data_IF_389847437451
#
_entry.id   IF_389847437451
#
_cell.length_a   1.000
_cell.length_b   1.000
_cell.length_c   1.000
_cell.angle_alpha   90.00
_cell.angle_beta   90.00
_cell.angle_gamma   90.00
#
_symmetry.space_group_name_H-M   'P 1'
#
loop_
_entity.id
_entity.type
_entity.pdbx_description
1 polymer ?
#
# COMPACT_ATOMS: atom_id res chain seq x y z
N UNK A 1 28.10 3.19 -9.70
CA UNK A 1 27.04 2.77 -8.75
C UNK A 1 26.89 1.40 -8.51
N UNK A 2 27.75 0.91 -7.51
CA UNK A 2 27.87 -0.31 -6.82
C UNK A 2 26.19 -0.72 -6.51
N UNK A 3 25.78 -1.61 -7.41
CA UNK A 3 24.85 -2.22 -7.05
C UNK A 3 24.87 -3.24 -5.81
N UNK A 4 24.71 -3.09 -4.54
CA UNK A 4 24.65 -3.99 -3.51
C UNK A 4 23.36 -5.19 -3.97
N UNK A 5 24.37 -6.26 -3.60
CA UNK A 5 23.38 -7.38 -3.69
C UNK A 5 22.58 -7.35 -3.20
N UNK A 6 21.28 -8.36 -4.17
CA UNK A 6 20.41 -8.55 -3.28
C UNK A 6 20.00 -9.24 -2.33
N UNK A 7 19.05 -8.81 -1.28
CA UNK A 7 19.04 -9.21 -0.15
C UNK A 7 18.90 -10.46 -0.27
N UNK A 8 19.86 -11.48 0.47
CA UNK A 8 19.99 -13.39 0.39
C UNK A 8 18.56 -13.37 1.46
N UNK A 9 17.70 -13.16 2.18
CA UNK A 9 16.41 -13.42 2.56
C UNK A 9 15.20 -13.26 1.61
N UNK A 10 14.31 -14.24 1.56
CA UNK A 10 13.17 -14.19 1.24
C UNK A 10 12.31 -12.70 1.92
N UNK A 11 12.38 -12.07 0.84
CA UNK A 11 10.94 -10.58 1.43
C UNK A 11 10.09 -10.78 1.59
N UNK A 12 9.31 -11.93 0.73
CA UNK A 12 7.74 -12.20 0.40
C UNK A 12 7.62 -13.92 1.45
N UNK A 13 6.56 -13.71 2.19
CA UNK A 13 6.30 -14.94 2.89
C UNK A 13 6.16 -16.29 2.40
N UNK A 14 6.19 -17.31 2.38
CA UNK A 14 5.95 -18.56 1.19
C UNK A 14 4.49 -19.20 1.41
N UNK A 15 4.00 -18.41 2.08
CA UNK A 15 2.30 -18.72 2.41
C UNK A 15 2.00 -17.69 1.41
N UNK A 16 2.46 -16.79 1.40
CA UNK A 16 1.69 -15.31 0.49
C UNK A 16 1.20 -16.16 -1.30
N UNK A 17 0.04 -16.12 -1.23
CA UNK A 17 -0.05 -16.54 -2.59
C UNK A 17 -1.77 -15.91 -3.27
N UNK A 18 -1.76 -15.66 -4.29
CA UNK A 18 -3.20 -14.64 -4.57
C UNK A 18 -3.40 -15.88 -5.94
N UNK A 19 -4.90 -16.89 -5.86
CA UNK A 19 -5.24 -17.89 -6.23
C UNK A 19 -7.08 -17.08 -7.04
N UNK A 20 -7.51 -17.78 -7.55
CA UNK A 20 -8.94 -17.90 -7.75
C UNK A 20 -9.87 -17.14 -6.53
N UNK A 21 -10.32 -18.11 -5.67
CA UNK A 21 -10.84 -17.73 -4.50
C UNK A 21 -10.76 -16.36 -3.91
N UNK A 22 -9.40 -15.85 -4.01
CA UNK A 22 -8.86 -14.43 -3.17
C UNK A 22 -9.50 -13.38 -4.65
N UNK A 23 -8.75 -13.79 -6.30
CA UNK A 23 -9.28 -12.89 -7.20
C UNK A 23 -10.75 -12.43 -7.16
N UNK A 24 -11.75 -13.03 -6.77
CA UNK A 24 -12.93 -13.63 -7.08
C UNK A 24 -13.73 -12.96 -5.72
N UNK A 25 -12.95 -12.72 -4.41
CA UNK A 25 -13.25 -12.03 -3.65
C UNK A 25 -12.82 -9.85 -4.29
N UNK A 26 -11.49 -10.25 -4.40
CA UNK A 26 -11.28 -8.82 -4.75
C UNK A 26 -11.82 -8.13 -5.94
N UNK A 27 -12.26 -8.73 -6.49
CA UNK A 27 -13.04 -8.58 -7.62
C UNK A 27 -13.96 -7.95 -7.58
N UNK A 28 -15.07 -8.83 -6.04
CA UNK A 28 -16.34 -8.57 -5.59
C UNK A 28 -16.24 -7.09 -5.08
N UNK A 29 -15.16 -7.41 -3.92
CA UNK A 29 -15.30 -6.40 -2.68
C UNK A 29 -14.10 -5.28 -2.84
N UNK A 30 -13.07 -5.41 -4.19
CA UNK A 30 -12.41 -3.83 -4.40
C UNK A 30 -11.08 -4.07 -3.30
N UNK A 31 -10.91 -5.02 -2.58
CA UNK A 31 -9.67 -4.93 -1.48
C UNK A 31 -9.56 -6.45 -1.03
N UNK A 32 -8.26 -6.75 -0.87
CA UNK A 32 -8.23 -8.17 -0.58
C UNK A 32 -7.25 -8.16 0.58
N UNK A 33 -6.94 -8.91 1.57
CA UNK A 33 -6.00 -8.55 3.09
C UNK A 33 -5.66 -9.86 2.97
N UNK A 34 -4.09 -9.91 3.13
CA UNK A 34 -3.39 -10.72 3.24
C UNK A 34 -2.75 -11.35 4.56
N UNK A 35 -2.65 -12.20 5.19
CA UNK A 35 -2.78 -12.38 6.09
C UNK A 35 -1.22 -12.62 6.99
N UNK A 36 -0.31 -13.07 5.51
CA UNK A 36 1.27 -13.03 6.18
C UNK A 36 1.75 -12.54 4.59
N UNK A 37 2.05 -11.47 4.48
CA UNK A 37 2.83 -10.74 3.36
C UNK A 37 4.35 -10.99 3.23
N UNK A 38 4.62 -9.74 4.09
CA UNK A 38 6.62 -10.37 4.33
C UNK A 38 6.81 -10.90 5.56
N UNK A 39 7.62 -11.50 5.38
CA UNK A 39 8.44 -12.72 6.21
C UNK A 39 8.97 -11.32 7.60
N UNK A 40 8.70 -12.16 8.89
CA UNK A 40 9.26 -11.36 10.08
C UNK A 40 10.74 -10.32 9.82
N UNK A 41 11.62 -11.15 9.16
CA UNK A 41 12.73 -10.59 8.56
C UNK A 41 12.59 -9.16 8.30
N UNK A 42 12.33 -9.72 6.89
CA UNK A 42 11.70 -8.89 6.10
C UNK A 42 11.22 -7.22 6.92
N UNK A 43 10.42 -7.00 7.60
CA UNK A 43 9.67 -6.07 8.70
C UNK A 43 10.42 -5.58 9.07
N UNK A 44 11.84 -6.52 10.12
CA UNK A 44 12.75 -5.72 10.71
C UNK A 44 13.84 -4.88 9.60
N UNK A 45 13.88 -5.79 8.80
CA UNK A 45 15.09 -4.82 7.85
C UNK A 45 14.51 -3.64 7.15
N UNK A 46 12.91 -3.88 6.63
CA UNK A 46 12.17 -2.50 6.31
C UNK A 46 12.27 -1.35 7.16
N UNK A 47 12.25 -1.64 8.73
CA UNK A 47 12.02 -1.06 9.69
C UNK A 47 13.04 -0.09 9.43
N UNK A 48 14.46 -0.56 9.57
CA UNK A 48 16.03 -0.07 9.54
C UNK A 48 15.97 0.94 8.26
N UNK A 49 15.48 0.40 7.04
CA UNK A 49 15.35 1.09 6.03
C UNK A 49 14.42 2.01 6.67
N UNK A 50 13.68 2.33 6.67
CA UNK A 50 13.02 3.56 7.06
C UNK A 50 12.87 4.24 8.39
N UNK A 51 13.36 4.20 9.56
CA UNK A 51 14.77 4.66 10.42
C UNK A 51 15.71 5.52 10.02
N UNK A 52 16.59 4.61 8.53
CA UNK A 52 17.22 5.76 8.01
C UNK A 52 16.86 7.00 7.16
N UNK A 53 15.48 6.23 6.40
CA UNK A 53 15.35 7.44 5.81
C UNK A 53 14.58 9.09 6.55
N UNK A 54 13.83 8.61 7.64
CA UNK A 54 13.49 9.38 8.78
C UNK A 54 14.76 10.07 9.39
N UNK A 55 15.69 9.16 9.62
CA UNK A 55 16.94 10.52 9.91
C UNK A 55 17.50 11.59 9.55
N UNK A 56 17.03 10.77 7.88
CA UNK A 56 18.27 11.71 6.83
C UNK A 56 17.32 13.21 6.50
N UNK A 57 16.36 12.53 7.24
CA UNK A 57 14.67 14.05 6.15
C UNK A 57 15.87 15.26 6.83
N UNK A 58 14.75 16.21 6.48
CA UNK A 58 14.73 17.50 6.80
C UNK A 58 14.78 18.11 8.14
N UNK A 59 16.02 18.50 8.92
CA UNK A 59 15.17 18.69 10.76
C UNK A 59 14.31 19.73 11.01
N UNK A 60 12.80 19.19 11.60
CA UNK A 60 11.85 20.27 12.04
C UNK A 60 10.87 19.96 11.19
N UNK A 61 10.32 18.84 10.18
CA UNK A 61 9.14 18.52 9.34
C UNK A 61 8.47 17.94 11.12
N UNK A 62 7.06 18.06 11.15
CA UNK A 62 6.13 17.40 11.84
C UNK A 62 5.14 17.36 11.52
N UNK A 63 4.15 16.32 11.70
CA UNK A 63 2.78 15.91 10.98
C UNK A 63 3.42 14.36 9.84
N UNK A 64 2.29 14.25 8.98
CA UNK A 64 2.31 13.03 8.31
C UNK A 64 2.81 13.37 6.85
N UNK A 65 4.11 12.58 6.35
CA UNK A 65 4.96 13.34 5.38
C UNK A 65 5.10 12.19 4.47
N UNK A 66 5.15 11.95 3.12
CA UNK A 66 5.16 10.96 1.74
C UNK A 66 6.38 11.32 1.56
N UNK A 67 6.97 10.31 1.38
CA UNK A 67 8.36 9.81 0.73
C UNK A 67 8.80 9.07 -0.07
N UNK A 68 9.35 9.11 -1.22
CA UNK A 68 9.47 8.11 -2.17
C UNK A 68 11.08 7.62 -2.62
N UNK A 69 11.02 6.36 -1.73
CA UNK A 69 12.07 6.07 -0.87
C UNK A 69 13.31 4.90 -2.32
N UNK A 70 12.17 4.98 -3.67
CA UNK A 70 12.55 4.36 -4.87
C UNK A 70 13.58 5.33 -5.43
N UNK A 71 13.28 6.69 -4.79
CA UNK A 71 13.66 8.00 -5.70
C UNK A 71 14.79 8.32 -4.72
N UNK A 72 14.97 7.94 -3.51
CA UNK A 72 16.21 8.08 -2.54
C UNK A 72 17.38 7.05 -3.05
N UNK A 73 17.06 5.99 -3.62
CA UNK A 73 18.09 4.91 -3.94
C UNK A 73 17.89 3.63 -2.72
N UNK A 74 17.22 3.79 -2.31
CA UNK A 74 16.79 2.65 -1.55
C UNK A 74 16.37 1.38 -2.34
N UNK A 75 17.31 0.60 -2.56
CA UNK A 75 16.87 -0.36 -3.33
C UNK A 75 16.30 -1.74 -2.62
N UNK A 76 16.39 -1.73 -1.44
CA UNK A 76 14.89 -3.00 -0.83
C UNK A 76 13.81 -2.42 -0.92
N UNK A 77 12.98 -1.59 -0.99
CA UNK A 77 11.65 -1.00 -1.50
C UNK A 77 11.20 -1.60 -2.95
N UNK A 78 12.54 -1.05 -3.87
CA UNK A 78 12.65 -1.83 -5.37
C UNK A 78 12.58 -3.38 -5.53
N UNK A 79 13.19 -4.17 -4.42
CA UNK A 79 13.29 -5.04 -4.38
C UNK A 79 12.02 -5.87 -3.88
N UNK A 80 10.86 -5.39 -3.19
CA UNK A 80 9.88 -6.11 -2.75
C UNK A 80 9.02 -5.87 -3.93
N UNK A 81 8.81 -5.01 -4.63
CA UNK A 81 8.22 -4.11 -5.50
C UNK A 81 8.26 -5.11 -6.88
N UNK A 82 9.50 -5.44 -7.25
CA UNK A 82 9.71 -6.19 -8.12
C UNK A 82 10.37 -7.75 -7.60
N UNK A 83 9.26 -7.80 -6.65
CA UNK A 83 10.08 -9.43 -6.59
C UNK A 83 8.77 -10.41 -7.03
N UNK A 84 8.70 -11.58 -7.84
CA UNK A 84 8.04 -12.56 -8.45
C UNK A 84 7.03 -12.62 -8.04
N UNK A 85 6.54 -13.12 -6.50
CA UNK A 85 5.45 -13.14 -5.82
C UNK A 85 4.33 -11.38 -6.45
N UNK A 86 4.98 -10.92 -5.80
CA UNK A 86 4.28 -9.73 -6.00
C UNK A 86 3.96 -9.09 -7.75
N UNK A 87 4.93 -9.36 -8.44
CA UNK A 87 4.49 -9.27 -9.89
C UNK A 87 3.94 -10.46 -10.72
N UNK A 88 3.43 -11.88 -10.05
CA UNK A 88 2.41 -12.38 -11.01
C UNK A 88 1.28 -12.19 -10.20
N UNK A 89 1.28 -11.30 -8.68
CA UNK A 89 -0.05 -10.85 -8.36
C UNK A 89 -0.58 -9.96 -9.49
N UNK A 90 0.20 -8.61 -8.96
CA UNK A 90 -0.14 -8.01 -10.38
C UNK A 90 -0.28 -7.96 -11.61
N UNK A 91 -0.25 -8.73 -12.35
CA UNK A 91 -0.04 -9.63 -13.68
C UNK A 91 -1.06 -10.40 -13.66
N UNK A 92 -1.81 -11.20 -12.57
CA UNK A 92 -3.24 -11.40 -12.30
C UNK A 92 -4.11 -10.48 -12.58
N UNK A 93 -4.27 -9.58 -11.92
CA UNK A 93 -4.73 -8.45 -11.92
C UNK A 93 -4.73 -7.32 -12.91
N UNK A 94 -3.92 -6.95 -13.18
CA UNK A 94 -3.87 -5.71 -14.47
C UNK A 94 -3.23 -6.27 -15.75
N UNK A 95 -3.02 -7.31 -16.08
CA UNK A 95 -2.51 -7.96 -17.35
C UNK A 95 -0.94 -8.12 -17.19
N UNK A 96 -0.15 -8.57 -18.37
CA UNK A 96 1.07 -8.86 -18.56
C UNK A 96 2.01 -7.23 -19.00
N UNK A 97 1.17 -6.28 -19.04
CA UNK A 97 2.00 -5.22 -19.46
C UNK A 97 2.23 -4.22 -17.62
N UNK A 98 2.71 -4.23 -16.96
CA UNK A 98 2.65 -3.55 -15.84
C UNK A 98 3.63 -2.18 -15.71
N UNK A 99 3.34 -1.27 -15.17
CA UNK A 99 4.14 -0.36 -14.83
C UNK A 99 4.15 0.01 -13.38
N UNK A 100 5.31 0.04 -12.58
CA UNK A 100 5.34 0.77 -11.02
C UNK A 100 5.04 2.41 -11.67
N UNK A 101 3.90 2.88 -10.70
CA UNK A 101 3.69 4.13 -11.35
C UNK A 101 4.25 4.92 -10.28
N UNK A 102 3.99 4.61 -8.95
CA UNK A 102 4.53 5.47 -7.92
C UNK A 102 4.90 4.24 -6.84
N UNK A 103 5.34 4.71 -5.77
CA UNK A 103 5.25 4.25 -3.97
C UNK A 103 5.88 5.01 -3.14
N UNK A 104 4.88 5.06 -2.44
CA UNK A 104 5.54 6.01 -1.40
C UNK A 104 5.68 5.74 -0.09
N UNK A 105 6.65 6.10 0.55
CA UNK A 105 6.52 5.73 2.35
C UNK A 105 5.60 6.75 3.30
N UNK A 106 4.20 6.22 3.88
CA UNK A 106 3.92 7.27 4.43
C UNK A 106 4.11 6.95 6.16
N UNK A 107 4.70 8.20 6.38
CA UNK A 107 4.93 8.56 8.08
C UNK A 107 4.45 9.40 8.71
N UNK A 108 3.57 8.94 9.43
CA UNK A 108 2.32 9.27 10.44
C UNK A 108 3.38 9.38 11.82
N UNK A 109 4.13 10.81 12.40
CA UNK A 109 4.49 11.11 13.48
C UNK A 109 3.81 11.14 14.76
N UNK A 110 3.81 10.22 15.94
CA UNK A 110 3.19 10.14 16.70
C UNK A 110 2.83 11.49 17.60
N UNK A 111 1.30 11.52 17.98
CA UNK A 111 0.94 13.04 18.24
C UNK A 111 0.40 14.27 17.66
N UNK A 112 1.35 13.77 16.20
CA UNK A 112 0.88 15.15 15.19
C UNK A 112 0.34 14.53 14.24
N UNK A 113 0.86 13.82 13.57
CA UNK A 113 0.54 12.91 12.13
C UNK A 113 -1.40 12.89 12.14
N UNK A 114 -1.63 13.74 10.85
CA UNK A 114 -2.74 13.71 10.70
C UNK A 114 -3.53 12.28 9.97
N UNK A 115 -4.64 12.55 9.49
CA UNK A 115 -5.88 11.24 9.18
C UNK A 115 -5.45 11.95 7.86
N UNK A 116 -5.71 11.17 6.98
CA UNK A 116 -6.20 11.56 5.40
C UNK A 116 -7.50 11.14 5.36
N UNK A 117 -8.14 12.17 4.26
CA UNK A 117 -9.53 12.21 3.93
C UNK A 117 -9.58 11.09 3.17
N UNK A 118 -11.05 10.91 3.33
CA UNK A 118 -11.65 9.86 2.14
C UNK A 118 -11.14 10.07 0.56
N UNK A 119 -10.48 9.53 -0.33
CA UNK A 119 -10.33 9.82 -1.78
C UNK A 119 -9.92 8.23 -2.21
N UNK A 120 -9.83 8.45 -3.37
CA UNK A 120 -9.69 7.55 -4.54
C UNK A 120 -8.21 7.90 -5.31
N UNK A 121 -7.35 7.20 -5.61
CA UNK A 121 -5.71 7.95 -5.39
C UNK A 121 -5.95 8.17 -7.09
N UNK A 122 -6.90 7.93 -8.18
CA UNK A 122 -7.22 7.98 -9.73
C UNK A 122 -7.57 9.65 -9.89
N UNK A 123 -8.10 9.99 -8.63
CA UNK A 123 -8.36 11.40 -8.86
C UNK A 123 -7.07 12.07 -8.40
N UNK A 124 -6.39 11.76 -8.23
CA UNK A 124 -4.82 12.81 -8.38
C UNK A 124 -3.96 12.65 -9.63
N UNK A 125 -4.13 11.45 -10.47
CA UNK A 125 -4.04 11.69 -11.77
C UNK A 125 -4.39 12.24 -13.31
N UNK A 126 -4.17 12.41 -14.12
CA UNK A 126 -4.49 13.19 -15.56
C UNK A 126 -5.29 11.75 -15.80
N UNK A 127 -6.56 12.04 -15.88
CA UNK A 127 -7.46 10.84 -16.22
C UNK A 127 -7.60 10.76 -17.83
N UNK A 128 -7.12 11.67 -18.27
CA UNK A 128 -6.95 11.76 -19.91
C UNK A 128 -5.84 10.99 -20.28
N UNK A 129 -4.90 10.43 -19.54
CA UNK A 129 -3.88 10.37 -19.50
C UNK A 129 -3.60 8.75 -19.10
N UNK A 130 -4.13 8.41 -17.61
CA UNK A 130 -4.37 6.83 -17.17
C UNK A 130 -5.61 6.39 -17.26
N UNK A 131 -5.95 5.85 -18.38
CA UNK A 131 -6.63 4.67 -18.91
C UNK A 131 -7.01 3.30 -18.37
N UNK A 132 -5.84 2.90 -17.72
CA UNK A 132 -5.56 1.66 -17.37
C UNK A 132 -5.84 0.58 -16.05
N UNK A 133 -6.56 -0.31 -15.64
CA UNK A 133 -6.79 -0.23 -14.57
C UNK A 133 -5.51 -0.09 -13.36
N UNK A 134 -5.92 0.41 -12.12
CA UNK A 134 -4.90 0.27 -11.23
C UNK A 134 -4.89 -0.33 -10.06
N UNK A 135 -3.95 -0.37 -9.42
CA UNK A 135 -4.11 -1.66 -7.66
C UNK A 135 -2.83 -1.03 -7.09
N UNK A 136 -3.49 -1.01 -5.65
CA UNK A 136 -2.26 -0.52 -4.61
C UNK A 136 -2.48 -1.28 -4.05
N UNK A 137 -0.94 -1.87 -3.33
CA UNK A 137 -0.18 -2.74 -2.25
C UNK A 137 0.24 -1.52 -1.07
N UNK A 138 -0.50 -1.83 0.11
CA UNK A 138 -0.31 -0.79 1.29
C UNK A 138 0.19 -1.78 2.22
N UNK A 139 1.31 -1.60 2.74
CA UNK A 139 2.34 -2.33 3.75
C UNK A 139 2.27 -1.80 4.79
N UNK A 140 2.06 -2.41 5.89
CA UNK A 140 1.94 -1.65 7.17
C UNK A 140 3.43 -2.08 7.75
N UNK A 141 4.30 -1.45 8.08
CA UNK A 141 5.96 -1.59 8.94
C UNK A 141 5.62 -1.66 10.70
N UNK A 142 4.32 -1.14 10.79
CA UNK A 142 4.21 -1.27 12.48
C UNK A 142 2.50 -1.70 12.50
N UNK A 143 2.09 -2.01 13.71
CA UNK A 143 0.94 -2.43 14.38
C UNK A 143 0.11 -1.44 14.23
N UNK A 144 -1.17 -2.13 13.24
CA UNK A 144 -1.54 -0.52 12.63
C UNK A 144 -2.77 -0.66 13.68
N UNK A 145 -3.96 -0.14 14.14
CA UNK A 145 -5.44 0.21 14.33
C UNK A 145 -5.99 1.52 14.12
N UNK A 146 -7.04 1.57 14.67
CA UNK A 146 -8.20 3.00 14.41
C UNK A 146 -7.17 4.18 14.90
N UNK A 147 -6.70 4.05 15.82
CA UNK A 147 -5.97 5.27 16.85
C UNK A 147 -4.57 5.48 16.23
N UNK A 148 -3.89 4.95 15.31
CA UNK A 148 -2.78 5.05 15.15
C UNK A 148 -1.81 5.20 13.30
N UNK A 149 -3.67 5.06 12.78
CA UNK A 149 -3.21 5.40 11.37
C UNK A 149 -3.71 4.68 10.04
N UNK A 150 -4.14 3.33 10.52
CA UNK A 150 -4.74 2.27 9.49
C UNK A 150 -5.40 3.13 8.41
N UNK A 151 -5.20 2.25 7.21
CA UNK A 151 -6.02 2.14 6.27
C UNK A 151 -7.38 1.72 6.35
N UNK A 152 -8.37 2.65 6.09
CA UNK A 152 -9.78 1.86 5.52
C UNK A 152 -10.39 2.12 4.49
N UNK A 153 -11.03 1.29 4.29
CA UNK A 153 -11.97 1.29 2.55
C UNK A 153 -13.46 1.26 2.61
N UNK A 154 -14.04 1.69 1.52
CA UNK A 154 -15.66 1.37 1.42
C UNK A 154 -15.88 0.31 0.63
N UNK A 155 -15.82 -1.58 1.11
CA UNK A 155 -16.32 -2.37 -0.16
C UNK A 155 -16.80 -1.51 -1.04
N UNK A 156 -16.76 -2.55 -2.19
CA UNK A 156 -17.68 -2.25 -3.36
C UNK A 156 -18.44 -1.02 -4.08
N UNK A 157 -17.29 0.18 -3.87
CA UNK A 157 -17.13 1.28 -4.08
C UNK A 157 -16.11 1.11 -5.37
N UNK A 158 -15.19 0.28 -5.69
CA UNK A 158 -14.52 0.10 -7.12
C UNK A 158 -15.53 0.22 -7.73
N UNK A 159 -16.62 -0.27 -8.19
CA UNK A 159 -17.47 -0.70 -9.21
C UNK A 159 -18.35 0.85 -9.45
N UNK A 160 -17.97 2.02 -9.00
CA UNK A 160 -18.58 3.03 -9.11
C UNK A 160 -18.42 4.02 -9.86
N UNK A 161 -16.92 3.70 -10.08
CA UNK A 161 -16.25 4.46 -11.17
C UNK A 161 -15.53 5.87 -10.28
N UNK A 162 -14.56 6.88 -10.64
CA UNK A 162 -14.56 8.01 -10.32
C UNK A 162 -15.43 9.01 -9.71
N UNK A 163 -15.43 8.98 -8.32
CA UNK A 163 -16.71 10.18 -7.76
C UNK A 163 -16.13 11.66 -7.51
N UNK A 164 -17.03 12.18 -7.41
CA UNK A 164 -16.53 13.54 -6.91
C UNK A 164 -16.31 13.69 -5.46
N UNK A 165 -15.38 14.42 -4.93
CA UNK A 165 -15.04 14.99 -3.57
C UNK A 165 -16.24 14.69 -2.50
N UNK A 166 -17.07 15.28 -3.07
CA UNK A 166 -18.75 15.57 -2.27
C UNK A 166 -19.36 14.14 -2.50
N UNK A 167 -19.36 13.33 -3.30
CA UNK A 167 -19.71 11.93 -2.90
C UNK A 167 -19.42 11.00 -1.89
N UNK A 168 -18.00 11.56 -2.10
CA UNK A 168 -16.41 10.62 -0.97
C UNK A 168 -16.86 11.54 0.08
N UNK A 169 -16.95 12.94 0.80
CA UNK A 169 -17.42 13.44 1.64
C UNK A 169 -18.79 13.06 2.36
N UNK A 170 -20.27 12.91 1.31
CA UNK A 170 -21.03 11.65 1.95
C UNK A 170 -21.01 10.59 2.53
N UNK A 171 -20.09 9.73 1.66
CA UNK A 171 -20.10 8.74 2.43
C UNK A 171 -19.46 8.51 3.95
N UNK A 172 -19.43 9.14 4.37
CA UNK A 172 -18.82 9.84 5.61
C UNK A 172 -19.56 8.85 6.97
N UNK A 173 -19.83 7.61 7.42
CA UNK A 173 -21.38 7.30 7.75
C UNK A 173 -21.90 6.31 7.42
N UNK A 174 -21.19 6.10 5.89
CA UNK A 174 -21.81 4.33 5.77
C UNK A 174 -20.67 3.25 5.90
N UNK A 175 -21.39 2.09 5.61
CA UNK A 175 -20.64 1.18 6.46
C UNK A 175 -19.27 0.94 6.16
N UNK A 176 -18.58 0.99 6.74
CA UNK A 176 -17.20 0.83 7.01
C UNK A 176 -16.27 -0.47 6.98
N UNK A 177 -15.21 -0.95 6.40
CA UNK A 177 -14.66 -1.79 6.96
C UNK A 177 -13.12 -1.29 7.51
N UNK A 178 -13.12 -1.39 9.14
CA UNK A 178 -11.39 -0.93 9.35
C UNK A 178 -11.32 -2.14 8.88
N UNK A 179 -9.83 -1.84 8.44
CA UNK A 179 -8.70 -2.81 7.94
C UNK A 179 -8.48 -3.73 9.80
N UNK A 180 -8.52 -2.89 10.97
CA UNK A 180 -8.57 -3.64 11.91
C UNK A 180 -9.10 -4.71 12.38
N UNK A 181 -10.57 -4.42 12.22
CA UNK A 181 -11.34 -5.67 12.05
C UNK A 181 -10.68 -6.94 11.53
N UNK A 182 -10.19 -6.96 10.60
CA UNK A 182 -10.17 -8.29 9.98
C UNK A 182 -8.66 -8.22 9.73
N UNK A 183 -7.68 -7.23 9.90
CA UNK A 183 -6.24 -7.37 9.85
C UNK A 183 -5.38 -7.12 11.39
N UNK A 184 -5.63 -7.92 12.10
CA UNK A 184 -4.74 -8.13 13.37
C UNK A 184 -3.51 -8.65 12.99
N UNK A 185 -3.00 -9.29 11.73
CA UNK A 185 -1.92 -9.85 11.07
C UNK A 185 -1.63 -9.64 10.05
N UNK A 186 -1.89 -8.79 9.12
CA UNK A 186 -2.52 -8.74 7.54
C UNK A 186 -2.06 -7.19 6.76
N UNK A 187 -1.43 -7.29 5.49
CA UNK A 187 -1.06 -6.59 4.51
C UNK A 187 -2.27 -5.98 4.04
N UNK A 188 -2.23 -5.33 3.40
CA UNK A 188 -3.90 -4.92 2.39
C UNK A 188 -3.71 -4.56 1.05
N UNK A 189 -4.63 -4.71 0.38
CA UNK A 189 -4.80 -4.01 -0.99
C UNK A 189 -6.14 -3.53 -0.79
N UNK A 190 -6.14 -2.25 -1.37
CA UNK A 190 -7.19 -1.15 -1.65
C UNK A 190 -6.93 -0.82 -3.38
N UNK A 191 -8.30 -1.04 -4.23
CA UNK A 191 -8.59 -0.70 -5.47
C UNK A 191 -8.91 1.12 -5.37
N UNK A 192 -8.33 1.63 -6.04
CA UNK A 192 -8.77 3.49 -6.68
C UNK A 192 -9.32 3.44 -8.07
#
# INVERSE_FOLDING_TARGET
MVYEMRTTLPLIHDEFKFGDAEQEFFEREGYYIFDRFLTDEAIEEGRSHIDRIIEQRAKGFVGTEMMAPHQLGEKWFWDIMTDPKVLDFAEKRLGPNLVLWHADLLNKEPGVGRGIHWHQDQMYWDQQQVRAPLANLWIPFDDVDEHNGTLSVLPRWHNKGLLSQATIDAADGAERTSVDEVARDGDFFGYS
#
